data_IF_429070722110
#
_entry.id   IF_429070722110
#
_cell.length_a   1.000
_cell.length_b   1.000
_cell.length_c   1.000
_cell.angle_alpha   90.00
_cell.angle_beta   90.00
_cell.angle_gamma   90.00
#
_symmetry.space_group_name_H-M   'P 1'
#
loop_
_entity.id
_entity.type
_entity.pdbx_description
1 polymer ?
#
# COMPACT_ATOMS: atom_id res chain seq x y z
N UNK A 1 -2.04 -19.02 -1.46
CA UNK A 1 -2.26 -17.96 -0.93
C UNK A 1 -2.97 -16.94 -1.79
N UNK A 2 -3.99 -16.26 -1.77
CA UNK A 2 -4.80 -15.50 -2.19
C UNK A 2 -4.72 -13.79 -2.13
N UNK A 3 -5.09 -12.52 -3.40
CA UNK A 3 -4.85 -11.56 -2.92
C UNK A 3 -6.14 -10.65 -3.67
N UNK A 4 -6.87 -10.11 -2.78
CA UNK A 4 -8.22 -9.07 -3.32
C UNK A 4 -7.72 -7.89 -3.22
N UNK A 5 -7.55 -6.79 -4.35
CA UNK A 5 -7.19 -5.85 -4.44
C UNK A 5 -8.47 -4.72 -4.34
N UNK A 6 -8.54 -3.89 -3.76
CA UNK A 6 -9.63 -2.71 -3.28
C UNK A 6 -8.95 -1.71 -3.30
N UNK A 7 -10.01 -0.30 -3.99
CA UNK A 7 -9.46 1.37 -3.84
C UNK A 7 -10.79 2.21 -3.02
N UNK A 8 -11.33 2.88 -3.07
CA UNK A 8 -12.08 4.10 -2.63
C UNK A 8 -11.99 5.09 -1.47
N UNK A 9 -10.57 3.90 -0.89
CA UNK A 9 -10.81 4.66 1.09
C UNK A 9 -9.26 5.12 0.46
N UNK A 10 -8.67 5.65 -0.31
CA UNK A 10 -7.06 6.49 -0.87
C UNK A 10 -5.57 6.24 0.39
N UNK A 11 -5.20 5.28 0.85
CA UNK A 11 -4.55 5.00 1.67
C UNK A 11 -3.98 3.93 1.13
N UNK A 12 -2.66 3.17 1.77
CA UNK A 12 -2.71 1.81 1.39
C UNK A 12 -3.25 0.99 2.82
N UNK A 13 -3.64 -0.06 2.85
CA UNK A 13 -3.85 -1.45 3.32
C UNK A 13 -3.27 -2.71 3.14
N UNK A 14 -2.65 -3.31 4.04
CA UNK A 14 -2.47 -4.66 4.05
C UNK A 14 -2.65 -5.52 5.18
N UNK A 15 -3.88 -6.20 4.91
CA UNK A 15 -4.93 -7.55 6.36
C UNK A 15 -4.89 -8.36 5.89
N UNK A 16 -4.56 -9.29 6.39
CA UNK A 16 -4.79 -10.80 5.93
C UNK A 16 -5.82 -11.18 7.04
N UNK A 17 -6.55 -12.18 6.29
CA UNK A 17 -7.50 -12.66 6.99
C UNK A 17 -8.36 -14.21 6.43
N UNK A 18 -7.93 -15.36 6.88
CA UNK A 18 -7.81 -16.83 6.30
C UNK A 18 -7.34 -16.84 5.13
N UNK A 19 -6.40 -16.83 5.42
CA UNK A 19 -5.46 -17.15 4.14
C UNK A 19 -5.39 -16.25 2.93
N UNK A 20 -6.12 -15.23 2.88
CA UNK A 20 -6.39 -14.22 1.89
C UNK A 20 -5.83 -12.83 2.49
N UNK A 21 -5.52 -12.10 1.43
CA UNK A 21 -4.93 -10.56 1.54
C UNK A 21 -5.56 -9.74 1.30
N UNK A 22 -6.19 -8.85 2.02
CA UNK A 22 -7.07 -7.86 1.60
C UNK A 22 -6.29 -6.51 1.11
N UNK A 23 -6.11 -6.08 -0.28
CA UNK A 23 -5.09 -5.28 -0.06
C UNK A 23 -5.87 -3.95 -0.84
N UNK A 24 -6.11 -2.84 -0.45
CA UNK A 24 -6.46 -1.50 -0.26
C UNK A 24 -5.15 -0.88 -1.04
N UNK A 25 -5.86 -0.66 -1.80
CA UNK A 25 -4.30 -0.03 -2.77
C UNK A 25 -4.42 1.75 -2.85
N UNK A 26 -3.37 2.45 -2.63
CA UNK A 26 -3.01 4.06 -2.79
C UNK A 26 -2.92 4.76 -3.80
N UNK A 27 -3.97 5.47 -3.42
CA UNK A 27 -4.45 6.93 -4.60
C UNK A 27 -2.69 7.38 -5.41
N UNK A 28 -2.42 7.24 -6.18
CA UNK A 28 -1.47 8.07 -6.78
C UNK A 28 -1.48 9.58 -6.59
N UNK A 29 -2.68 10.20 -7.74
CA UNK A 29 -2.98 11.43 -7.50
C UNK A 29 -3.09 12.14 -6.22
N UNK A 30 -3.33 11.43 -5.04
CA UNK A 30 -3.82 12.34 -4.07
C UNK A 30 -2.80 13.23 -3.55
N UNK A 31 -2.91 14.38 -3.27
CA UNK A 31 -1.65 14.99 -1.82
C UNK A 31 -1.41 15.34 -0.44
N UNK A 32 -2.36 14.20 0.27
CA UNK A 32 -2.17 14.17 1.44
C UNK A 32 -0.99 12.88 1.73
N UNK A 33 0.64 13.06 1.91
CA UNK A 33 1.16 12.20 1.67
C UNK A 33 1.50 11.71 3.65
N UNK A 34 0.87 11.99 4.25
CA UNK A 34 0.95 12.27 5.47
C UNK A 34 0.58 11.45 6.83
N UNK A 35 -1.25 11.04 6.11
CA UNK A 35 -2.43 10.59 6.82
C UNK A 35 -3.04 9.41 6.57
N UNK A 36 -3.59 8.61 7.14
CA UNK A 36 -4.79 7.18 7.10
C UNK A 36 -5.78 7.37 8.27
N UNK A 37 -6.27 8.93 8.68
CA UNK A 37 -6.58 9.04 9.85
C UNK A 37 -8.28 8.88 10.04
N UNK A 38 -8.34 8.09 8.44
CA UNK A 38 -9.70 7.45 8.24
C UNK A 38 -10.06 6.30 8.36
N UNK A 39 -8.88 5.85 8.61
CA UNK A 39 -9.20 4.37 8.47
C UNK A 39 -9.45 3.38 9.46
N UNK A 40 -9.79 3.72 10.75
CA UNK A 40 -10.54 3.55 11.66
C UNK A 40 -12.35 3.73 11.21
N UNK A 41 -12.43 4.72 10.41
CA UNK A 41 -14.03 5.62 10.30
C UNK A 41 -14.51 4.43 9.04
N UNK A 42 -13.58 4.06 8.22
CA UNK A 42 -13.71 2.80 7.58
C UNK A 42 -13.74 1.18 7.73
N UNK A 43 -13.84 1.41 8.97
CA UNK A 43 -13.65 -0.15 9.36
C UNK A 43 -12.13 -0.85 9.83
N UNK A 44 -10.92 -0.39 9.33
CA UNK A 44 -9.76 -1.00 9.40
C UNK A 44 -8.81 -0.78 10.24
N UNK A 45 -9.53 -1.85 11.85
CA UNK A 45 -9.25 -1.99 12.88
C UNK A 45 -8.06 -2.88 13.03
N UNK A 46 -7.60 -3.43 12.05
CA UNK A 46 -6.15 -4.39 12.13
C UNK A 46 -5.53 -4.10 11.00
N UNK A 47 -3.99 -4.63 10.60
CA UNK A 47 -3.40 -4.51 9.29
C UNK A 47 -2.57 -3.82 9.37
N UNK A 48 -1.22 -3.61 7.70
CA UNK A 48 -0.36 -2.57 8.03
C UNK A 48 -0.94 -1.40 7.24
N UNK A 49 -1.28 -0.32 7.89
CA UNK A 49 -1.95 0.61 7.44
C UNK A 49 -0.52 2.10 7.30
N UNK A 50 -0.59 2.43 5.81
CA UNK A 50 0.44 3.57 5.37
C UNK A 50 -0.53 4.80 4.58
N UNK A 51 0.11 5.79 4.94
CA UNK A 51 -0.35 7.14 4.48
C UNK A 51 -0.51 6.79 2.89
N UNK A 52 -1.18 7.74 2.31
CA UNK A 52 -0.50 8.13 0.61
C UNK A 52 -0.06 8.83 0.18
N UNK A 53 1.00 8.85 -0.94
CA UNK A 53 0.28 8.19 -2.08
C UNK A 53 1.76 7.38 -2.47
N UNK A 54 1.28 6.78 -3.81
CA UNK A 54 1.73 5.97 -4.45
C UNK A 54 1.07 4.91 -5.03
N UNK A 55 1.71 3.91 -5.90
CA UNK A 55 0.79 2.63 -6.06
C UNK A 55 1.77 1.35 -5.90
N UNK A 56 1.11 0.13 -5.93
CA UNK A 56 1.70 -1.29 -6.32
C UNK A 56 2.48 -1.63 -7.14
N UNK A 57 3.43 -2.26 -6.82
CA UNK A 57 4.61 -3.12 -7.41
C UNK A 57 4.00 -4.40 -7.31
N UNK A 58 3.30 -5.38 -8.06
CA UNK A 58 3.66 -7.05 -8.07
C UNK A 58 4.22 -7.25 -8.72
N UNK A 59 4.86 -8.25 -8.54
CA UNK A 59 5.73 -9.36 -9.20
C UNK A 59 5.69 -10.92 -9.07
N UNK A 60 5.08 -11.30 -9.94
CA UNK A 60 4.33 -12.57 -9.66
C UNK A 60 5.92 -13.82 -10.48
N UNK A 61 5.60 -14.82 -9.77
CA UNK A 61 6.65 -16.00 -9.92
C UNK A 61 6.12 -17.63 -9.77
N UNK A 62 7.02 -18.35 -10.26
CA UNK A 62 6.41 -19.73 -10.05
C UNK A 62 7.01 -20.07 -7.87
N UNK A 63 7.81 -19.39 -7.85
CA UNK A 63 8.03 -19.42 -6.17
C UNK A 63 7.35 -18.70 -5.55
N UNK A 64 7.01 -17.34 -5.62
CA UNK A 64 6.75 -16.28 -5.10
C UNK A 64 5.41 -15.31 -5.49
N UNK A 65 4.40 -14.45 -5.21
CA UNK A 65 3.95 -13.17 -5.42
C UNK A 65 4.59 -12.49 -4.31
N UNK A 66 5.59 -11.35 -4.64
CA UNK A 66 6.22 -10.06 -3.84
C UNK A 66 4.92 -8.89 -4.38
N UNK A 67 4.55 -7.90 -3.66
CA UNK A 67 3.96 -6.89 -3.66
C UNK A 67 4.75 -5.78 -2.79
N UNK A 68 5.06 -4.51 -3.32
CA UNK A 68 6.09 -3.36 -3.14
C UNK A 68 5.02 -2.14 -3.13
N UNK A 69 4.84 -1.78 -1.91
CA UNK A 69 3.84 -0.05 -2.10
C UNK A 69 5.64 1.06 -2.32
N UNK A 70 5.22 1.50 -3.65
CA UNK A 70 6.34 2.20 -4.07
C UNK A 70 5.30 3.58 -3.54
N UNK A 71 6.53 4.29 -2.81
CA UNK A 71 5.68 6.04 -2.71
C UNK A 71 5.59 6.74 -4.02
N UNK A 72 4.75 8.08 -4.21
CA UNK A 72 4.88 8.21 -5.33
C UNK A 72 5.12 10.50 -4.43
N UNK A 73 6.03 10.82 -4.72
CA UNK A 73 6.06 11.96 -4.42
C UNK A 73 6.05 13.41 -5.39
N UNK A 74 5.57 14.53 -5.80
CA UNK A 74 5.78 15.70 -6.27
C UNK A 74 7.14 16.02 -6.33
N UNK A 75 7.89 16.76 -7.15
CA UNK A 75 9.44 17.24 -7.11
C UNK A 75 9.52 18.42 -6.30
N UNK A 76 8.66 18.69 -5.80
CA UNK A 76 8.54 20.04 -4.46
C UNK A 76 8.43 19.12 -3.36
N UNK A 77 8.21 17.71 -3.08
CA UNK A 77 7.84 17.27 -1.83
C UNK A 77 9.02 15.95 -2.23
N UNK A 78 9.70 16.18 -2.63
CA UNK A 78 10.72 14.80 -2.65
C UNK A 78 11.88 15.26 -1.76
N UNK A 79 12.38 14.87 -1.09
CA UNK A 79 13.51 15.63 0.07
C UNK A 79 13.96 14.34 0.80
N UNK A 80 15.09 14.55 1.75
CA UNK A 80 15.38 13.16 2.54
C UNK A 80 14.60 12.58 3.62
N UNK A 81 13.40 12.86 3.92
CA UNK A 81 12.03 11.88 4.33
C UNK A 81 10.90 11.23 3.64
N UNK A 82 11.40 11.92 2.29
CA UNK A 82 9.96 11.60 1.56
C UNK A 82 11.01 11.57 0.04
N UNK A 83 11.40 10.42 -0.16
CA UNK A 83 11.96 10.23 -1.31
C UNK A 83 11.20 9.28 -2.35
N UNK A 84 10.91 9.77 -3.51
CA UNK A 84 10.14 9.27 -4.59
C UNK A 84 10.55 8.37 -5.35
N UNK A 85 9.91 7.26 -5.45
CA UNK A 85 9.91 5.98 -6.11
C UNK A 85 10.76 5.08 -4.74
N UNK A 86 10.69 5.65 -3.19
CA UNK A 86 11.19 4.57 -2.30
C UNK A 86 9.78 3.66 -2.42
N UNK A 87 10.70 2.54 -2.08
CA UNK A 87 9.63 0.94 -1.35
C UNK A 87 9.56 1.54 0.21
N UNK A 88 7.84 2.35 0.02
CA UNK A 88 7.58 1.85 1.82
C UNK A 88 6.90 0.83 2.65
N UNK A 89 6.43 0.01 2.01
CA UNK A 89 6.14 -1.69 2.60
C UNK A 89 6.13 -2.56 1.60
N UNK A 90 6.39 -3.92 1.99
CA UNK A 90 7.31 -4.98 1.00
C UNK A 90 6.50 -5.99 1.63
N UNK A 91 6.03 -7.15 0.97
CA UNK A 91 5.48 -8.57 1.14
C UNK A 91 5.90 -9.41 0.38
N UNK A 92 5.47 -10.64 0.43
CA UNK A 92 5.59 -11.91 -0.17
C UNK A 92 4.65 -12.74 0.24
N UNK A 93 4.41 -13.59 -0.96
CA UNK A 93 3.26 -14.87 -0.29
C UNK A 93 3.96 -15.98 -1.37
N UNK A 94 3.94 -17.04 -0.27
CA UNK A 94 4.31 -18.41 -0.88
C UNK A 94 3.27 -19.01 -1.88
N UNK A 95 3.52 -19.92 -2.77
CA UNK A 95 2.38 -21.00 -3.57
C UNK A 95 1.59 -21.58 -2.25
#
# INVERSE_FOLDING_TARGET
MNIFFHDHDHFFVKQDLDGVVYQLVPQPSHHNYKRAGQATDYGYITGNILPNSGHLRVHVSDTKTKVDYIRAYLSENDNNERINAATAYTYALLP
#
